data_IF_733592146910
#
_entry.id   IF_733592146910
#
_cell.length_a   1.000
_cell.length_b   1.000
_cell.length_c   1.000
_cell.angle_alpha   90.00
_cell.angle_beta   90.00
_cell.angle_gamma   90.00
#
_symmetry.space_group_name_H-M   'P 1'
#
loop_
_entity.id
_entity.type
_entity.pdbx_description
1 polymer ?
#
# COMPACT_ATOMS: atom_id res chain seq x y z
N UNK A 1 30.63 -25.97 54.37
CA UNK A 1 30.84 -24.63 54.99
C UNK A 1 31.26 -23.63 54.20
N UNK A 2 30.98 -22.56 54.42
CA UNK A 2 30.35 -21.23 53.53
C UNK A 2 31.92 -20.65 53.06
N UNK A 3 32.07 -19.89 51.84
CA UNK A 3 33.07 -19.06 51.90
C UNK A 3 32.31 -17.87 50.98
N UNK A 4 32.53 -16.69 51.60
CA UNK A 4 32.08 -15.78 50.31
C UNK A 4 32.94 -15.07 49.32
N UNK A 5 32.04 -14.49 48.56
CA UNK A 5 32.67 -13.08 47.79
C UNK A 5 31.62 -11.56 47.25
N UNK A 6 31.88 -10.99 48.19
CA UNK A 6 31.14 -9.97 48.30
C UNK A 6 32.18 -9.17 46.48
N UNK A 7 30.79 -8.67 45.60
CA UNK A 7 31.70 -7.89 44.82
C UNK A 7 31.09 -6.51 45.14
N UNK A 8 32.39 -5.69 45.26
CA UNK A 8 32.34 -4.12 45.08
C UNK A 8 31.96 -2.56 44.38
N UNK A 9 30.66 -3.00 44.39
CA UNK A 9 30.13 -1.59 43.51
C UNK A 9 30.85 -0.51 43.37
N UNK A 10 31.63 0.22 42.48
CA UNK A 10 32.40 0.99 41.81
C UNK A 10 31.06 2.46 41.11
N UNK A 11 30.71 3.37 41.88
CA UNK A 11 30.28 4.19 41.06
C UNK A 11 30.94 5.00 40.11
N UNK A 12 31.05 4.99 38.93
CA UNK A 12 31.45 6.69 38.20
C UNK A 12 30.08 7.28 37.56
N UNK A 13 30.08 8.38 38.34
CA UNK A 13 29.73 9.46 37.49
C UNK A 13 30.33 9.89 36.12
N UNK A 14 29.71 10.16 35.31
CA UNK A 14 30.26 10.58 33.90
C UNK A 14 29.31 11.35 33.46
N UNK A 15 29.69 12.56 32.67
CA UNK A 15 28.61 13.36 31.82
C UNK A 15 28.31 13.40 30.47
N UNK A 16 27.22 13.64 30.51
CA UNK A 16 26.08 13.41 28.95
C UNK A 16 26.82 14.41 28.42
N UNK A 17 27.26 14.21 27.19
CA UNK A 17 28.00 15.19 26.28
C UNK A 17 26.54 15.36 25.14
N UNK A 18 26.36 16.47 24.94
CA UNK A 18 25.27 17.36 23.85
C UNK A 18 24.98 16.18 22.69
N UNK A 19 23.55 16.22 22.30
CA UNK A 19 23.10 15.19 20.84
C UNK A 19 23.36 16.21 19.72
N UNK A 20 24.64 16.01 19.48
CA UNK A 20 24.95 16.76 17.78
C UNK A 20 23.72 16.29 16.79
N UNK A 21 23.16 16.55 16.02
CA UNK A 21 22.06 16.22 14.81
C UNK A 21 23.34 15.42 13.91
N UNK A 22 23.14 14.00 13.59
CA UNK A 22 23.28 13.48 12.68
C UNK A 22 21.86 13.69 11.40
N UNK A 23 21.83 14.66 10.69
CA UNK A 23 21.74 14.68 9.41
C UNK A 23 22.72 14.39 8.41
N UNK A 24 22.97 13.43 8.30
CA UNK A 24 23.82 12.96 7.31
C UNK A 24 23.65 11.30 6.88
N UNK A 25 22.95 10.99 5.99
CA UNK A 25 22.82 9.31 5.53
C UNK A 25 21.95 9.54 3.98
N UNK A 26 20.95 10.02 3.94
CA UNK A 26 20.50 9.87 2.75
C UNK A 26 20.57 10.77 1.72
N UNK A 27 20.45 11.94 2.37
CA UNK A 27 20.98 13.28 0.93
C UNK A 27 22.05 13.16 -0.19
N UNK A 28 22.44 11.91 -0.30
CA UNK A 28 23.81 11.85 -1.14
C UNK A 28 23.42 11.02 -2.42
N UNK A 29 22.59 10.63 -2.73
CA UNK A 29 22.36 10.18 -4.13
C UNK A 29 21.07 11.31 -4.75
N UNK A 30 20.10 12.01 -4.33
CA UNK A 30 19.44 12.95 -5.08
C UNK A 30 20.12 14.54 -5.20
N UNK A 31 21.31 14.74 -4.70
CA UNK A 31 21.12 15.81 -5.10
C UNK A 31 22.06 16.46 -6.52
N UNK A 32 22.09 15.94 -7.59
CA UNK A 32 22.95 16.29 -8.41
C UNK A 32 22.29 16.85 -9.97
N UNK A 33 20.83 16.22 -10.05
CA UNK A 33 19.73 16.41 -10.96
C UNK A 33 19.43 17.44 -11.34
N UNK A 34 19.62 18.42 -12.69
CA UNK A 34 19.50 19.46 -13.36
C UNK A 34 18.09 20.24 -13.43
N UNK A 35 17.83 21.47 -13.36
CA UNK A 35 16.64 22.05 -14.42
C UNK A 35 16.37 22.46 -15.80
N UNK A 36 15.44 22.27 -16.39
CA UNK A 36 14.96 23.30 -17.66
C UNK A 36 13.05 22.79 -17.78
N UNK A 37 12.81 23.20 -18.47
CA UNK A 37 11.56 23.88 -19.09
C UNK A 37 11.27 23.63 -20.05
N UNK A 38 9.92 23.66 -20.67
CA UNK A 38 8.60 23.75 -20.20
C UNK A 38 7.65 23.36 -21.76
N UNK A 39 6.38 22.74 -21.95
CA UNK A 39 5.47 22.81 -22.24
C UNK A 39 4.48 22.25 -23.26
N UNK A 40 3.45 21.90 -23.41
CA UNK A 40 1.82 21.50 -23.70
C UNK A 40 1.89 21.43 -25.20
N UNK A 41 1.13 20.71 -25.73
CA UNK A 41 -0.39 20.37 -25.38
C UNK A 41 -1.17 18.94 -26.11
N UNK A 42 -2.44 18.87 -26.16
CA UNK A 42 -3.45 17.97 -26.58
C UNK A 42 -3.40 16.74 -27.20
N UNK A 43 -4.11 15.78 -27.89
CA UNK A 43 -5.90 15.52 -27.23
C UNK A 43 -5.92 14.00 -27.69
N UNK A 44 -6.66 13.64 -26.45
CA UNK A 44 -7.08 12.13 -26.27
C UNK A 44 -8.33 11.44 -27.45
N UNK A 45 -8.02 10.08 -28.07
CA UNK A 45 -8.82 9.60 -28.67
C UNK A 45 -9.67 8.28 -27.87
N UNK A 46 -11.18 9.08 -27.73
CA UNK A 46 -11.97 8.10 -26.60
C UNK A 46 -12.40 6.70 -27.38
N UNK A 47 -12.31 5.49 -27.26
CA UNK A 47 -12.47 4.16 -27.48
C UNK A 47 -13.92 3.70 -26.71
N UNK A 48 -15.17 3.32 -27.83
CA UNK A 48 -16.11 3.01 -27.19
C UNK A 48 -15.94 1.77 -27.05
N UNK A 49 -16.38 1.87 -25.45
CA UNK A 49 -16.63 0.63 -25.00
C UNK A 49 -18.22 0.19 -24.70
N UNK A 50 -18.81 -0.95 -25.36
CA UNK A 50 -19.94 -1.42 -25.34
C UNK A 50 -20.76 -1.39 -24.02
N UNK A 51 -21.59 -0.51 -23.36
CA UNK A 51 -21.91 -0.51 -21.48
C UNK A 51 -22.30 -2.18 -20.83
N UNK A 52 -21.57 -2.35 -20.11
CA UNK A 52 -21.82 -3.55 -19.13
C UNK A 52 -23.27 -3.70 -18.89
N UNK A 53 -23.92 -4.77 -18.88
CA UNK A 53 -25.22 -5.26 -18.64
C UNK A 53 -25.49 -4.99 -17.34
N UNK A 54 -26.49 -4.77 -16.83
CA UNK A 54 -26.86 -4.20 -15.11
C UNK A 54 -27.02 -5.37 -14.36
N UNK A 55 -26.25 -4.82 -13.23
CA UNK A 55 -25.38 -5.82 -12.22
C UNK A 55 -27.09 -6.63 -11.81
N UNK A 56 -26.68 -7.61 -11.47
CA UNK A 56 -27.61 -8.70 -10.69
C UNK A 56 -28.30 -7.78 -9.39
N UNK A 57 -29.43 -8.09 -9.00
CA UNK A 57 -30.22 -7.44 -8.08
C UNK A 57 -29.71 -8.14 -6.78
N UNK A 58 -29.51 -7.63 -5.60
CA UNK A 58 -28.98 -8.64 -4.09
C UNK A 58 -30.37 -9.14 -4.29
N UNK A 59 -29.80 -10.24 -3.48
CA UNK A 59 -30.59 -11.04 -2.15
C UNK A 59 -31.77 -10.37 -1.14
N UNK A 60 -32.97 -10.95 -1.01
CA UNK A 60 -33.21 -9.96 -0.02
C UNK A 60 -32.53 -10.26 1.47
N UNK A 61 -31.69 -11.19 1.48
CA UNK A 61 -31.18 -11.43 3.18
C UNK A 61 -29.78 -10.85 2.55
N UNK A 62 -28.95 -10.51 1.76
CA UNK A 62 -27.52 -9.34 1.61
C UNK A 62 -28.35 -8.12 2.01
N UNK A 63 -29.41 -7.72 1.17
CA UNK A 63 -30.00 -6.33 2.03
C UNK A 63 -30.53 -6.47 3.74
N UNK A 64 -30.93 -7.17 3.98
CA UNK A 64 -31.08 -8.03 5.66
C UNK A 64 -29.97 -7.55 6.25
N UNK A 65 -28.91 -8.53 5.58
CA UNK A 65 -27.54 -8.48 6.60
C UNK A 65 -26.84 -6.41 6.45
N UNK A 66 -27.24 -6.15 4.93
CA UNK A 66 -26.27 -4.90 4.98
C UNK A 66 -26.93 -3.51 5.90
N UNK A 67 -28.28 -3.82 6.35
CA UNK A 67 -29.15 -3.16 7.37
C UNK A 67 -28.47 -3.14 8.39
N UNK A 68 -28.86 -4.40 9.08
CA UNK A 68 -28.13 -4.87 10.51
C UNK A 68 -26.50 -4.14 10.40
N UNK A 69 -25.94 -4.38 9.47
CA UNK A 69 -24.82 -3.70 9.74
C UNK A 69 -24.77 -2.51 9.59
N UNK A 70 -25.27 -1.79 8.86
CA UNK A 70 -25.50 -0.30 9.35
C UNK A 70 -26.00 0.32 10.49
N UNK A 71 -26.88 -0.64 10.92
CA UNK A 71 -27.31 -0.26 12.40
C UNK A 71 -26.27 -0.71 13.29
N UNK A 72 -25.58 -1.82 13.43
CA UNK A 72 -24.30 -2.17 14.25
C UNK A 72 -23.74 -0.84 14.56
N UNK A 73 -22.97 -0.12 12.67
CA UNK A 73 -22.51 1.07 13.24
C UNK A 73 -22.77 2.56 13.10
N UNK A 74 -24.08 2.36 13.73
CA UNK A 74 -25.01 3.91 13.50
C UNK A 74 -24.44 4.59 14.87
N UNK A 75 -24.57 6.03 14.36
CA UNK A 75 -24.42 7.08 15.29
C UNK A 75 -25.30 6.77 16.26
N UNK A 76 -26.36 6.98 15.70
CA UNK A 76 -27.64 6.56 16.63
C UNK A 76 -28.02 5.30 17.99
N UNK A 77 -27.90 5.72 19.16
CA UNK A 77 -27.37 4.88 20.13
C UNK A 77 -28.87 3.99 19.69
N UNK A 78 -29.84 4.49 19.55
CA UNK A 78 -31.17 4.04 19.76
C UNK A 78 -31.31 2.50 18.29
N UNK A 79 -30.49 2.92 16.78
CA UNK A 79 -30.35 1.62 16.20
C UNK A 79 -29.41 0.85 16.49
N UNK A 80 -28.97 0.83 17.04
CA UNK A 80 -27.77 0.17 18.34
C UNK A 80 -28.23 -1.09 19.05
N UNK A 81 -29.26 0.02 19.78
CA UNK A 81 -29.85 -0.41 20.50
C UNK A 81 -30.90 -2.10 20.35
N UNK A 82 -31.91 -1.17 19.26
CA UNK A 82 -32.80 -2.21 18.45
C UNK A 82 -32.23 -3.21 17.94
N UNK A 83 -31.15 -3.36 17.36
CA UNK A 83 -29.80 -4.56 17.00
C UNK A 83 -29.96 -5.00 18.05
N UNK A 84 -28.73 -4.80 19.37
CA UNK A 84 -28.65 -5.43 20.33
C UNK A 84 -29.61 -6.01 20.92
N UNK A 85 -31.26 -5.34 21.26
CA UNK A 85 -32.22 -6.36 21.61
C UNK A 85 -32.65 -7.64 20.68
N UNK A 86 -32.74 -7.19 19.44
CA UNK A 86 -32.82 -8.50 18.57
C UNK A 86 -31.85 -9.39 18.33
N UNK A 87 -30.50 -8.92 18.56
CA UNK A 87 -30.13 -10.38 18.86
C UNK A 87 -29.94 -11.08 20.56
N UNK A 88 -30.06 -10.55 21.01
CA UNK A 88 -30.16 -11.07 23.08
C UNK A 88 -31.94 -11.42 22.97
N UNK A 89 -32.65 -10.93 22.35
CA UNK A 89 -33.97 -11.29 22.80
C UNK A 89 -34.09 -12.71 21.17
N UNK A 90 -33.70 -12.77 20.50
CA UNK A 90 -33.14 -14.09 19.34
C UNK A 90 -33.22 -15.50 20.62
N UNK A 91 -34.07 -16.06 18.92
CA UNK A 91 -33.46 -17.58 20.00
C UNK A 91 -32.28 -18.42 19.44
N UNK A 92 -31.49 -19.01 20.02
CA UNK A 92 -30.37 -19.66 19.83
C UNK A 92 -29.63 -19.51 18.50
N UNK A 93 -30.74 -20.98 17.98
CA UNK A 93 -30.59 -21.45 16.68
C UNK A 93 -31.22 -20.66 15.84
N UNK A 94 -31.81 -19.19 15.90
CA UNK A 94 -31.89 -18.44 14.85
C UNK A 94 -30.47 -17.11 15.24
N UNK A 95 -30.08 -16.91 16.04
CA UNK A 95 -28.45 -15.86 15.80
C UNK A 95 -27.26 -17.19 15.47
N UNK A 96 -27.27 -17.99 15.30
CA UNK A 96 -26.48 -18.94 15.30
C UNK A 96 -26.53 -19.29 13.46
N UNK A 97 -27.95 -19.51 13.09
CA UNK A 97 -27.82 -19.45 12.03
C UNK A 97 -27.73 -18.49 11.05
N UNK A 98 -28.07 -17.23 11.77
CA UNK A 98 -27.98 -15.98 11.09
C UNK A 98 -26.19 -15.58 11.31
N UNK A 99 -25.67 -15.93 11.68
CA UNK A 99 -24.22 -15.62 12.20
C UNK A 99 -23.51 -16.60 10.83
N UNK A 100 -23.51 -17.30 10.60
CA UNK A 100 -23.78 -18.37 9.34
C UNK A 100 -23.51 -18.12 8.40
N UNK A 101 -24.60 -17.26 8.24
CA UNK A 101 -25.47 -16.50 6.81
C UNK A 101 -24.32 -15.18 6.72
N UNK A 102 -24.04 -14.69 7.49
CA UNK A 102 -23.12 -13.05 7.67
C UNK A 102 -21.65 -13.95 7.53
N UNK A 103 -21.09 -14.91 8.18
CA UNK A 103 -20.06 -15.60 7.55
C UNK A 103 -19.96 -15.78 6.54
N UNK A 104 -21.08 -16.91 5.50
CA UNK A 104 -20.68 -16.53 4.22
C UNK A 104 -20.83 -15.65 3.47
N UNK A 105 -21.70 -14.37 3.83
CA UNK A 105 -21.22 -13.45 2.86
C UNK A 105 -20.07 -12.57 3.10
N UNK A 106 -19.18 -12.89 4.30
CA UNK A 106 -18.27 -12.13 4.66
C UNK A 106 -16.99 -13.10 3.66
N UNK A 107 -17.09 -14.47 3.33
CA UNK A 107 -16.15 -15.32 2.62
C UNK A 107 -16.27 -15.21 0.80
N UNK A 108 -17.56 -14.80 0.88
CA UNK A 108 -18.26 -14.79 -0.72
C UNK A 108 -17.80 -13.20 -0.95
N UNK A 109 -17.31 -12.11 -0.33
CA UNK A 109 -16.79 -11.18 -0.23
C UNK A 109 -14.99 -10.70 -0.34
N UNK A 110 -15.03 -11.65 0.49
CA UNK A 110 -13.08 -12.10 0.63
C UNK A 110 -13.17 -12.36 -1.03
N UNK A 111 -13.39 -13.18 -1.37
CA UNK A 111 -13.66 -14.25 -2.53
C UNK A 111 -13.82 -13.69 -4.01
N UNK A 112 -14.57 -12.82 -3.72
CA UNK A 112 -15.13 -11.69 -5.05
C UNK A 112 -13.67 -10.88 -4.89
N UNK A 113 -13.33 -10.35 -4.57
CA UNK A 113 -12.25 -9.00 -4.47
C UNK A 113 -10.89 -9.74 -4.09
N UNK A 114 -10.77 -11.13 -4.13
CA UNK A 114 -9.63 -11.61 -4.22
C UNK A 114 -8.72 -11.25 -3.42
N UNK A 115 -9.23 -11.94 -2.15
CA UNK A 115 -8.68 -11.53 -0.80
C UNK A 115 -8.42 -12.38 0.33
N UNK A 116 -9.12 -13.85 -0.31
CA UNK A 116 -9.39 -15.17 0.82
C UNK A 116 -7.59 -15.11 0.57
N UNK A 117 -6.92 -15.32 -0.16
CA UNK A 117 -5.22 -15.94 -0.02
C UNK A 117 -4.21 -14.98 1.06
N UNK A 118 -5.07 -13.81 1.20
CA UNK A 118 -4.40 -12.44 1.86
C UNK A 118 -4.77 -12.45 3.08
N UNK A 119 -5.97 -12.21 3.05
CA UNK A 119 -6.73 -12.13 4.63
C UNK A 119 -7.49 -12.74 4.93
N UNK A 120 -7.89 -13.24 6.35
CA UNK A 120 -8.68 -13.94 7.18
C UNK A 120 -9.77 -13.51 8.74
N UNK A 121 -10.75 -13.70 8.49
CA UNK A 121 -11.25 -12.33 9.80
C UNK A 121 -11.98 -13.56 10.87
N UNK A 122 -11.96 -13.17 11.43
CA UNK A 122 -12.37 -13.41 12.98
C UNK A 122 -14.08 -12.79 13.40
N UNK A 123 -14.26 -13.28 13.95
CA UNK A 123 -15.84 -12.82 14.66
C UNK A 123 -16.44 -13.27 15.84
N UNK A 124 -16.35 -12.90 16.57
CA UNK A 124 -16.46 -13.30 18.19
C UNK A 124 -17.95 -13.49 17.93
N UNK A 125 -18.66 -12.58 17.40
CA UNK A 125 -20.42 -12.51 17.79
C UNK A 125 -21.23 -12.57 16.56
N UNK A 126 -22.16 -12.22 16.44
CA UNK A 126 -23.21 -11.84 15.59
C UNK A 126 -22.83 -9.84 15.29
N UNK A 127 -23.04 -9.23 16.14
CA UNK A 127 -22.90 -8.17 16.13
C UNK A 127 -21.21 -7.64 15.29
N UNK A 128 -20.34 -8.20 16.16
CA UNK A 128 -19.04 -8.20 15.56
C UNK A 128 -18.98 -8.56 14.26
N UNK A 129 -19.91 -9.92 13.71
CA UNK A 129 -19.83 -10.28 12.38
C UNK A 129 -20.40 -9.15 10.89
N UNK A 130 -21.57 -8.03 11.78
CA UNK A 130 -22.19 -7.45 11.67
C UNK A 130 -21.86 -6.37 10.83
N UNK A 131 -20.46 -5.64 12.19
CA UNK A 131 -19.42 -4.75 11.87
C UNK A 131 -18.43 -4.78 10.96
N UNK A 132 -18.12 -5.99 10.68
CA UNK A 132 -17.14 -6.80 10.22
C UNK A 132 -17.80 -6.45 8.27
N UNK A 133 -19.24 -7.43 7.99
CA UNK A 133 -19.76 -6.81 7.30
C UNK A 133 -19.96 -5.19 6.82
N UNK A 134 -20.13 -4.02 7.63
CA UNK A 134 -20.24 -3.24 7.25
C UNK A 134 -19.01 -2.22 6.81
N UNK A 135 -17.94 -2.39 7.45
CA UNK A 135 -16.25 -2.47 7.37
C UNK A 135 -16.12 -3.10 5.99
N UNK A 136 -16.39 -4.19 5.35
CA UNK A 136 -15.82 -4.52 4.24
C UNK A 136 -17.39 -4.00 3.09
N UNK A 137 -18.24 -3.37 3.27
CA UNK A 137 -19.18 -2.45 2.75
C UNK A 137 -18.28 -1.18 1.80
N UNK A 138 -17.43 -0.49 3.27
CA UNK A 138 -17.06 0.65 3.02
C UNK A 138 -15.34 0.47 1.76
N UNK A 139 -15.23 1.53 0.74
CA UNK A 139 -13.83 2.06 0.12
C UNK A 139 -13.81 0.14 -0.46
N UNK A 140 -14.42 -0.11 -1.52
CA UNK A 140 -14.57 -1.35 -3.14
C UNK A 140 -13.14 -0.86 -3.12
N UNK A 141 -12.33 -0.06 -3.46
CA UNK A 141 -11.04 0.15 -4.33
C UNK A 141 -10.08 0.08 -2.79
N UNK A 142 -10.10 0.65 -1.56
CA UNK A 142 -8.78 -0.02 -0.63
C UNK A 142 -8.76 -1.35 -0.23
N UNK A 143 -9.94 -2.10 -0.21
CA UNK A 143 -9.78 -3.83 -0.14
C UNK A 143 -8.74 -4.19 -1.11
N UNK A 144 -9.01 -4.01 -2.46
CA UNK A 144 -8.32 -4.49 -3.34
C UNK A 144 -6.95 -4.06 -3.18
N UNK A 145 -6.28 -2.61 -3.11
CA UNK A 145 -5.14 -2.72 -2.88
C UNK A 145 -4.40 -3.45 -1.62
N UNK A 146 -4.98 -3.31 -0.16
CA UNK A 146 -4.56 -3.81 0.86
C UNK A 146 -4.01 -5.09 0.37
N UNK A 147 -5.38 -5.80 -0.30
CA UNK A 147 -4.72 -7.06 -0.55
C UNK A 147 -3.57 -7.50 -1.32
N UNK A 148 -2.72 -6.34 -2.56
CA UNK A 148 -1.92 -6.42 -3.25
C UNK A 148 -1.18 -5.83 -2.36
N UNK A 149 -0.92 -4.77 -1.37
CA UNK A 149 0.00 -5.00 -0.58
C UNK A 149 0.51 -5.70 0.23
N UNK A 150 -0.26 -6.97 0.48
CA UNK A 150 -0.37 -7.51 1.61
C UNK A 150 1.01 -9.09 0.88
N UNK A 151 0.29 -9.30 -0.24
CA UNK A 151 1.56 -10.20 -0.96
C UNK A 151 2.72 -9.77 -0.81
N UNK A 152 2.64 -8.57 -0.95
CA UNK A 152 4.36 -7.77 -1.43
C UNK A 152 5.08 -7.75 -0.25
N UNK A 153 4.63 -7.67 1.33
CA UNK A 153 5.03 -7.95 2.23
C UNK A 153 5.13 -9.36 2.62
N UNK A 154 4.43 -9.99 2.01
CA UNK A 154 4.64 -11.89 2.41
C UNK A 154 5.98 -12.26 1.20
N UNK A 155 6.07 -11.51 0.30
CA UNK A 155 7.11 -12.16 -0.85
C UNK A 155 8.50 -11.09 -0.31
N UNK A 156 8.37 -9.90 0.50
CA UNK A 156 9.60 -9.47 1.03
C UNK A 156 9.83 -10.08 2.23
N UNK A 157 9.02 -10.73 2.83
CA UNK A 157 9.28 -11.65 4.23
C UNK A 157 8.97 -10.83 5.57
N UNK A 158 8.11 -9.48 5.06
CA UNK A 158 7.44 -8.84 5.83
C UNK A 158 6.27 -9.12 6.89
N UNK A 159 5.71 -10.33 6.10
CA UNK A 159 4.75 -11.40 7.05
C UNK A 159 5.62 -12.02 7.95
N UNK A 160 5.33 -12.21 9.45
CA UNK A 160 6.20 -12.60 10.23
C UNK A 160 6.35 -14.12 10.48
N UNK A 161 7.38 -14.69 10.85
CA UNK A 161 7.40 -15.82 10.25
C UNK A 161 6.63 -17.03 11.64
N UNK A 162 5.65 -16.30 12.15
CA UNK A 162 4.75 -16.95 13.10
C UNK A 162 2.93 -16.65 12.19
N UNK A 163 3.24 -16.11 11.10
CA UNK A 163 1.94 -15.65 10.29
C UNK A 163 1.97 -15.62 8.34
N UNK A 164 2.48 -17.12 8.38
CA UNK A 164 1.77 -17.56 6.99
C UNK A 164 0.45 -16.91 7.09
N UNK A 165 0.38 -16.58 5.60
CA UNK A 165 -1.09 -15.92 5.19
C UNK A 165 -1.82 -17.15 5.03
N UNK A 166 -3.14 -16.54 4.99
CA UNK A 166 -3.78 -15.09 5.46
C UNK A 166 -3.60 -14.68 6.23
N UNK A 167 -3.30 -13.07 7.04
CA UNK A 167 -3.55 -12.04 7.79
C UNK A 167 -4.82 -12.11 8.66
N UNK A 168 -4.66 -12.35 9.95
CA UNK A 168 -5.86 -12.52 10.62
C UNK A 168 -6.39 -11.03 11.28
N UNK A 169 -7.48 -10.63 10.57
CA UNK A 169 -8.02 -8.98 10.42
C UNK A 169 -9.24 -9.53 11.38
N UNK A 170 -8.82 -8.79 13.25
CA UNK A 170 -9.89 -8.76 14.06
C UNK A 170 -10.60 -7.19 13.80
N UNK A 171 -11.85 -6.95 13.76
CA UNK A 171 -12.29 -6.23 14.12
C UNK A 171 -12.59 -5.71 15.36
N UNK A 172 -11.91 -3.97 15.88
CA UNK A 172 -12.02 -3.88 17.25
C UNK A 172 -14.05 -3.31 17.31
N UNK A 173 -13.87 -4.06 18.60
CA UNK A 173 -15.43 -3.59 19.13
C UNK A 173 -15.43 -1.77 19.32
N UNK A 174 -14.19 -0.95 19.14
CA UNK A 174 -14.84 0.33 19.11
C UNK A 174 -15.00 0.53 17.45
N UNK A 175 -15.67 1.29 17.63
CA UNK A 175 -16.89 2.17 16.52
C UNK A 175 -15.56 3.67 16.11
N UNK A 176 -15.51 4.20 16.74
CA UNK A 176 -15.04 5.05 16.79
C UNK A 176 -13.47 5.30 16.51
N UNK A 177 -12.76 4.32 16.08
CA UNK A 177 -11.34 4.16 16.41
C UNK A 177 -10.72 4.23 14.59
N UNK A 178 -11.75 3.28 13.96
CA UNK A 178 -11.73 3.19 12.24
C UNK A 178 -12.28 4.96 11.97
N UNK A 179 -13.53 5.57 12.66
CA UNK A 179 -13.75 6.99 11.96
C UNK A 179 -12.96 7.70 12.34
N UNK A 180 -12.11 7.97 12.89
CA UNK A 180 -10.99 9.20 12.58
C UNK A 180 -9.79 8.98 12.22
N UNK A 181 -9.78 7.81 11.08
CA UNK A 181 -8.91 7.58 10.11
C UNK A 181 -9.48 7.86 9.02
N UNK A 182 -8.90 7.45 7.93
CA UNK A 182 -8.74 7.63 6.29
C UNK A 182 -9.03 5.78 6.04
N UNK A 183 -10.00 5.31 5.69
CA UNK A 183 -10.04 3.90 5.44
C UNK A 183 -9.30 2.95 5.17
N UNK A 184 -7.97 3.44 4.23
CA UNK A 184 -6.84 2.84 4.15
C UNK A 184 -6.22 2.66 4.94
N UNK A 185 -5.88 3.53 5.76
CA UNK A 185 -4.91 3.70 6.84
C UNK A 185 -5.75 3.15 8.51
N UNK A 186 -6.98 3.41 8.02
CA UNK A 186 -7.29 2.31 9.10
C UNK A 186 -7.23 0.96 9.17
N UNK A 187 -7.51 0.54 7.70
CA UNK A 187 -7.34 -0.90 7.48
C UNK A 187 -5.29 -1.41 7.77
N UNK A 188 -5.12 -0.29 6.97
CA UNK A 188 -3.62 -0.84 7.45
C UNK A 188 -3.38 -1.28 9.03
N UNK A 189 -3.70 -0.01 10.18
CA UNK A 189 -3.72 -0.17 11.47
C UNK A 189 -4.10 -1.39 12.27
N UNK A 190 -5.10 -1.76 11.40
CA UNK A 190 -5.80 -3.02 11.47
C UNK A 190 -5.05 -4.53 11.51
N UNK A 191 -4.23 -4.54 10.55
CA UNK A 191 -3.37 -5.87 10.45
C UNK A 191 -1.70 -5.13 10.02
N UNK A 192 -1.49 -4.34 10.79
CA UNK A 192 0.23 -4.10 10.54
C UNK A 192 1.08 -4.14 11.89
N UNK A 193 0.14 -4.40 12.76
CA UNK A 193 1.08 -5.13 13.91
C UNK A 193 1.44 -6.80 14.05
N UNK A 194 0.70 -7.71 12.47
CA UNK A 194 0.94 -8.77 11.80
C UNK A 194 1.97 -8.46 10.90
N UNK A 195 2.52 -7.64 10.54
CA UNK A 195 3.12 -7.05 9.70
C UNK A 195 4.54 -6.46 10.11
N UNK A 196 5.95 -7.12 10.03
CA UNK A 196 6.93 -6.72 10.50
C UNK A 196 8.67 -5.99 9.82
N UNK A 197 9.04 -4.89 9.37
CA UNK A 197 10.05 -5.12 9.02
C UNK A 197 11.09 -4.87 9.90
N UNK A 198 11.90 -5.58 9.92
CA UNK A 198 13.75 -5.34 10.73
C UNK A 198 13.07 -5.68 12.32
N UNK A 199 12.15 -6.15 11.95
CA UNK A 199 11.84 -6.20 14.00
C UNK A 199 10.47 -5.12 14.48
N UNK A 200 10.28 -4.32 13.46
CA UNK A 200 9.43 -2.89 13.53
C UNK A 200 8.18 -3.23 13.39
N UNK A 201 6.81 -3.17 14.08
CA UNK A 201 5.54 -3.00 13.31
C UNK A 201 5.31 -2.23 12.22
N UNK A 202 4.38 -2.53 11.49
CA UNK A 202 4.41 -1.85 10.52
C UNK A 202 2.33 -0.95 10.53
N UNK A 203 2.30 -1.09 11.74
CA UNK A 203 1.10 -0.16 12.17
C UNK A 203 1.39 0.88 12.54
N UNK A 204 -0.28 2.21 11.63
CA UNK A 204 -0.22 3.05 11.63
C UNK A 204 -0.15 3.18 13.14
N UNK A 205 0.17 4.24 13.42
CA UNK A 205 0.09 4.82 14.88
C UNK A 205 0.44 6.47 14.59
N UNK A 206 -0.55 7.37 15.51
CA UNK A 206 -0.23 9.21 15.81
C UNK A 206 0.96 9.21 16.12
N UNK A 207 1.56 10.28 15.77
CA UNK A 207 2.29 10.86 17.16
C UNK A 207 1.70 12.11 18.12
N UNK A 208 1.68 10.96 19.11
CA UNK A 208 1.45 11.47 20.65
C UNK A 208 1.76 12.89 20.89
N UNK A 209 2.73 13.58 20.26
CA UNK A 209 2.83 14.63 20.60
C UNK A 209 2.55 16.31 20.11
N UNK A 210 1.71 15.80 18.78
CA UNK A 210 1.65 16.50 17.38
C UNK A 210 0.23 16.96 17.45
N UNK A 211 0.08 18.22 17.84
CA UNK A 211 -1.30 18.84 17.37
C UNK A 211 -1.82 18.75 15.95
N UNK A 212 -1.00 18.56 15.10
CA UNK A 212 -1.22 18.49 13.37
C UNK A 212 -1.67 17.52 12.81
N UNK A 213 -1.59 16.32 13.46
CA UNK A 213 -2.33 14.90 12.61
C UNK A 213 -1.32 14.25 12.20
N UNK A 214 -0.24 14.26 12.73
CA UNK A 214 1.11 13.59 12.06
C UNK A 214 0.79 12.10 12.67
N UNK A 215 1.36 11.24 11.75
CA UNK A 215 1.18 9.68 11.78
C UNK A 215 2.77 9.12 11.53
N UNK A 216 2.99 8.06 11.80
CA UNK A 216 4.22 6.87 11.22
C UNK A 216 3.82 5.57 11.51
N UNK A 217 5.27 4.69 10.54
CA UNK A 217 4.55 3.10 10.41
C UNK A 217 5.91 2.52 10.65
N UNK A 218 5.96 1.99 11.64
CA UNK A 218 7.33 1.48 12.00
C UNK A 218 8.44 2.48 12.37
N UNK A 219 9.43 2.24 12.37
CA UNK A 219 10.38 2.79 13.32
C UNK A 219 11.41 3.86 12.08
N UNK A 220 10.25 4.18 11.12
CA UNK A 220 11.22 4.95 10.07
C UNK A 220 11.19 6.49 10.09
N UNK A 221 12.10 6.91 9.27
CA UNK A 221 12.56 8.36 9.60
C UNK A 221 11.89 9.45 9.02
N UNK A 222 10.88 9.16 8.52
CA UNK A 222 9.72 10.55 8.43
C UNK A 222 8.25 9.72 8.75
N UNK A 223 7.74 11.09 9.50
CA UNK A 223 5.99 11.01 9.78
C UNK A 223 5.87 11.07 8.79
N UNK A 224 4.24 11.05 8.66
CA UNK A 224 3.58 11.74 6.93
C UNK A 224 2.32 12.12 7.82
N UNK A 225 1.73 12.89 7.07
CA UNK A 225 0.48 13.37 7.12
C UNK A 225 -0.88 13.52 5.94
N UNK A 226 -1.76 13.04 6.23
CA UNK A 226 -2.87 13.15 5.56
C UNK A 226 -3.18 14.63 4.47
N UNK A 227 -2.65 15.32 3.74
CA UNK A 227 -3.31 16.31 3.23
C UNK A 227 -4.29 16.65 2.84
N UNK A 228 -5.38 17.20 3.47
CA UNK A 228 -6.59 17.46 2.80
C UNK A 228 -6.94 18.46 1.44
N UNK A 229 -7.93 17.75 1.01
CA UNK A 229 -8.45 18.65 -0.19
C UNK A 229 -8.55 19.83 -0.71
N UNK A 230 -8.70 20.81 0.51
CA UNK A 230 -8.84 21.54 0.35
C UNK A 230 -6.94 23.06 0.60
N UNK A 231 -6.09 22.26 1.03
CA UNK A 231 -4.74 22.89 0.71
C UNK A 231 -3.82 21.92 -0.26
N UNK A 232 -4.49 21.16 -1.01
CA UNK A 232 -4.16 21.02 -2.40
C UNK A 232 -4.54 22.81 -2.89
N UNK A 233 -3.17 22.86 -4.22
CA UNK A 233 -3.69 24.51 -4.83
C UNK A 233 -4.78 24.28 -6.23
N UNK A 234 -5.02 25.09 -6.56
CA UNK A 234 -6.21 25.28 -7.11
C UNK A 234 -5.42 24.47 -8.69
N UNK A 235 -5.83 23.26 -9.56
CA UNK A 235 -5.31 22.70 -10.21
C UNK A 235 -4.47 22.02 -10.22
N UNK A 236 -4.11 21.44 -8.86
CA UNK A 236 -2.83 20.33 -8.45
C UNK A 236 -3.14 19.05 -9.21
N UNK A 237 -2.61 18.18 -9.48
CA UNK A 237 -2.89 17.06 -10.20
C UNK A 237 -3.54 15.75 -9.40
N UNK A 238 -3.37 15.97 -8.31
CA UNK A 238 -3.67 15.03 -6.97
C UNK A 238 -5.43 15.76 -6.33
N UNK A 239 -5.97 16.82 -6.83
CA UNK A 239 -6.66 17.25 -6.42
C UNK A 239 -8.24 16.40 -7.31
N UNK A 240 -7.44 16.27 -8.48
CA UNK A 240 -8.61 14.93 -9.49
C UNK A 240 -8.22 13.48 -8.95
N UNK A 241 -9.71 13.58 -8.67
CA UNK A 241 -9.86 11.61 -8.18
C UNK A 241 -9.18 11.70 -6.66
N UNK A 242 -9.66 12.87 -5.66
CA UNK A 242 -8.85 12.26 -4.74
C UNK A 242 -10.04 11.68 -3.70
N UNK A 243 -9.84 10.98 -3.29
CA UNK A 243 -10.60 10.07 -2.26
C UNK A 243 -10.49 10.20 -0.62
N UNK A 244 -11.18 10.51 -0.20
CA UNK A 244 -11.14 11.04 1.28
C UNK A 244 -11.21 9.26 2.60
N UNK A 245 -11.47 8.31 0.89
CA UNK A 245 -10.42 6.62 2.55
C UNK A 245 -9.34 6.64 1.73
N UNK A 246 -8.92 7.36 1.08
CA UNK A 246 -7.65 6.63 0.87
C UNK A 246 -6.89 8.26 0.03
N UNK A 247 -6.52 9.09 1.00
CA UNK A 247 -5.97 10.59 0.72
C UNK A 247 -4.64 10.63 0.27
N UNK A 248 -4.33 11.76 -0.40
CA UNK A 248 -3.16 12.33 -0.22
C UNK A 248 -2.41 11.84 1.07
N UNK A 249 -0.91 11.78 0.69
CA UNK A 249 -0.31 11.81 1.71
C UNK A 249 1.34 12.49 1.51
N UNK A 250 1.30 13.47 2.66
CA UNK A 250 2.89 14.23 2.78
C UNK A 250 3.55 13.24 3.58
N UNK A 251 5.03 12.73 2.98
CA UNK A 251 5.91 12.15 4.03
C UNK A 251 7.30 13.01 3.34
N UNK A 252 8.11 13.32 4.10
CA UNK A 252 9.06 14.67 3.88
C UNK A 252 8.91 15.58 2.74
N UNK A 253 10.12 15.40 2.15
CA UNK A 253 10.09 16.06 0.45
C UNK A 253 9.03 15.50 -0.59
N UNK A 254 8.12 14.24 0.01
CA UNK A 254 7.42 13.17 -1.12
C UNK A 254 5.89 13.47 -1.16
N UNK A 255 5.54 13.56 -2.36
CA UNK A 255 3.61 13.73 -1.75
C UNK A 255 2.96 12.87 -2.44
N UNK A 256 2.55 12.04 -2.14
CA UNK A 256 2.05 10.61 -2.78
C UNK A 256 0.33 10.96 -3.02
N UNK A 257 -0.04 10.58 -4.51
CA UNK A 257 -1.38 10.96 -4.51
C UNK A 257 -2.79 9.95 -3.91
N UNK A 258 -2.15 8.88 -3.20
CA UNK A 258 -3.19 8.54 -2.43
C UNK A 258 -2.00 7.67 -1.36
N UNK A 259 -2.65 7.36 -0.01
CA UNK A 259 -2.07 6.48 0.98
C UNK A 259 -1.81 5.06 0.56
N UNK A 260 -2.56 4.54 -0.04
CA UNK A 260 -2.11 3.17 -1.58
C UNK A 260 -0.41 3.37 -2.05
N UNK A 261 -0.64 4.35 -2.44
CA UNK A 261 0.34 4.87 -3.18
C UNK A 261 2.14 5.23 -2.09
N UNK A 262 1.51 5.93 -1.47
CA UNK A 262 2.40 6.17 -0.47
C UNK A 262 3.13 4.62 0.07
N UNK A 263 1.89 4.00 0.34
CA UNK A 263 2.59 1.95 0.65
C UNK A 263 3.04 1.51 -0.17
N UNK A 264 2.74 1.54 -1.11
CA UNK A 264 3.93 0.64 -2.26
C UNK A 264 4.94 1.37 -2.97
N UNK A 265 5.71 2.30 -2.45
CA UNK A 265 6.31 2.94 -2.28
C UNK A 265 7.06 2.46 -1.50
N UNK A 266 6.95 2.91 -0.49
CA UNK A 266 7.34 2.29 0.90
C UNK A 266 7.42 0.71 0.58
N UNK A 267 7.31 -0.04 0.12
CA UNK A 267 7.25 -1.54 0.51
C UNK A 267 8.07 -1.99 -1.08
N UNK A 268 8.24 -1.04 -2.03
CA UNK A 268 9.32 -1.51 -3.33
C UNK A 268 10.32 -0.65 -3.03
N UNK A 269 10.72 0.17 -2.16
CA UNK A 269 11.62 0.95 -2.11
C UNK A 269 12.29 1.16 -0.64
N UNK A 270 11.80 2.13 0.32
CA UNK A 270 11.93 2.25 1.40
C UNK A 270 12.70 1.18 2.52
N UNK A 271 11.66 0.35 2.33
CA UNK A 271 11.45 -0.95 2.99
C UNK A 271 12.00 -2.26 2.30
N UNK A 272 12.81 -2.38 1.14
CA UNK A 272 13.50 -3.12 0.60
C UNK A 272 14.85 -3.02 0.05
N UNK A 273 15.52 -2.04 0.35
CA UNK A 273 16.97 -1.41 -0.17
C UNK A 273 18.31 -2.60 -0.04
N UNK A 274 17.94 -3.88 -0.61
CA UNK A 274 18.18 -5.07 -0.72
C UNK A 274 18.62 -5.62 -1.94
N UNK A 275 17.58 -5.29 -2.81
CA UNK A 275 17.25 -6.26 -4.04
C UNK A 275 17.90 -5.20 -5.10
N UNK A 276 18.86 -5.86 -6.17
CA UNK A 276 19.35 -5.54 -6.93
C UNK A 276 18.92 -4.38 -8.18
N UNK A 277 19.40 -3.43 -8.22
CA UNK A 277 18.82 -3.30 -9.96
C UNK A 277 19.59 -3.78 -11.02
N UNK A 278 18.26 -5.15 -11.79
CA UNK A 278 18.86 -5.69 -12.67
C UNK A 278 19.15 -5.58 -14.46
N UNK A 279 18.17 -4.23 -14.48
CA UNK A 279 18.25 -3.15 -15.75
C UNK A 279 18.56 -2.07 -15.51
N UNK A 280 18.64 -1.30 -16.15
CA UNK A 280 18.87 0.44 -16.31
C UNK A 280 18.45 0.53 -17.93
N UNK A 281 17.81 1.44 -18.20
CA UNK A 281 17.66 2.04 -19.05
C UNK A 281 17.54 3.56 -19.51
N UNK A 282 18.05 4.23 -20.42
CA UNK A 282 17.78 5.05 -20.55
C UNK A 282 16.48 6.00 -21.69
N UNK A 283 15.63 6.89 -21.47
CA UNK A 283 14.67 7.40 -22.47
C UNK A 283 14.70 8.43 -22.29
N UNK A 284 14.63 8.87 -23.82
CA UNK A 284 14.33 10.36 -23.58
C UNK A 284 12.96 10.89 -22.87
N UNK A 285 12.92 11.88 -22.01
CA UNK A 285 11.94 12.22 -21.11
C UNK A 285 11.22 12.95 -21.93
N UNK A 286 11.50 13.24 -23.17
CA UNK A 286 10.82 14.15 -24.13
C UNK A 286 10.10 13.73 -25.01
N UNK A 287 10.03 12.36 -25.50
CA UNK A 287 9.73 11.48 -25.91
C UNK A 287 8.04 11.00 -26.04
N UNK A 288 7.56 10.81 -26.95
CA UNK A 288 6.32 10.33 -26.61
C UNK A 288 5.48 9.29 -26.15
N UNK A 289 6.55 8.19 -26.04
CA UNK A 289 6.71 7.33 -25.49
C UNK A 289 6.63 7.06 -23.92
N UNK A 290 7.58 8.00 -23.09
CA UNK A 290 8.23 8.43 -21.82
C UNK A 290 7.02 8.88 -21.38
N UNK A 291 6.64 10.03 -22.11
CA UNK A 291 5.49 10.61 -21.34
C UNK A 291 4.24 10.33 -21.41
N UNK A 292 3.53 9.16 -22.05
CA UNK A 292 2.19 8.17 -22.51
C UNK A 292 2.98 6.96 -21.44
N UNK A 293 4.13 6.33 -20.76
CA UNK A 293 4.45 5.39 -19.74
C UNK A 293 4.17 5.49 -18.62
N UNK A 294 4.12 7.26 -17.90
CA UNK A 294 3.83 8.15 -16.90
C UNK A 294 2.18 9.12 -16.86
N UNK A 295 2.24 8.80 -17.97
CA UNK A 295 0.91 9.91 -17.60
C UNK A 295 -0.44 9.14 -18.20
N UNK A 296 -0.79 7.93 -19.03
CA UNK A 296 -1.67 6.76 -19.30
C UNK A 296 -2.06 5.85 -18.68
N UNK A 297 -3.38 5.79 -18.47
CA UNK A 297 -4.18 4.63 -17.18
C UNK A 297 -3.05 3.32 -17.34
N UNK A 298 -2.37 2.79 -16.74
CA UNK A 298 -1.67 1.38 -17.08
C UNK A 298 -2.76 0.29 -16.28
N UNK A 299 -2.98 -0.73 -17.10
CA UNK A 299 -4.07 -1.88 -16.46
C UNK A 299 -3.59 -2.41 -15.69
N UNK A 300 -4.50 -2.68 -15.08
CA UNK A 300 -4.07 -3.77 -13.47
C UNK A 300 -3.03 -5.34 -14.19
N UNK A 301 -3.58 -5.79 -15.38
CA UNK A 301 -3.36 -6.91 -15.91
C UNK A 301 -1.71 -6.89 -16.53
N UNK A 302 -1.65 -5.79 -16.47
CA UNK A 302 0.34 -5.05 -16.67
C UNK A 302 1.15 -4.89 -15.57
N UNK A 303 0.28 -3.89 -14.89
CA UNK A 303 0.86 -3.35 -13.66
C UNK A 303 0.14 -2.60 -12.52
N UNK A 304 0.41 -2.06 -11.23
CA UNK A 304 -0.07 -1.59 -10.73
C UNK A 304 0.75 0.15 -10.59
N UNK A 305 0.41 1.26 -11.22
CA UNK A 305 0.90 2.63 -11.49
C UNK A 305 1.12 2.96 -9.76
N UNK A 306 2.32 3.91 -9.26
CA UNK A 306 2.22 4.29 -8.07
C UNK A 306 3.00 5.68 -8.52
N UNK A 307 1.98 6.90 -7.82
CA UNK A 307 2.53 8.18 -8.41
C UNK A 307 3.02 8.84 -6.86
N UNK A 308 4.48 9.65 -7.30
CA UNK A 308 4.75 10.60 -6.33
C UNK A 308 4.70 11.57 -6.89
N UNK A 309 5.39 12.95 -5.97
CA UNK A 309 5.66 14.05 -6.70
C UNK A 309 7.02 14.74 -5.75
N UNK A 310 8.07 14.83 -5.60
CA UNK A 310 9.53 15.34 -4.81
C UNK A 310 9.50 16.77 -4.98
N UNK A 311 8.65 17.60 -4.27
CA UNK A 311 8.65 18.65 -4.14
C UNK A 311 9.27 19.43 -3.48
N UNK A 312 10.33 18.85 -2.21
CA UNK A 312 10.74 19.16 -1.61
C UNK A 312 9.95 20.22 0.14
N UNK A 313 8.43 19.69 -0.10
CA UNK A 313 7.70 19.62 0.93
C UNK A 313 6.74 21.11 0.36
N UNK A 314 7.12 21.57 -0.33
CA UNK A 314 6.20 22.94 -0.94
C UNK A 314 5.32 22.43 -2.07
N UNK A 315 4.15 22.39 -1.11
CA UNK A 315 2.72 21.96 -2.70
C UNK A 315 2.37 22.80 -4.25
N UNK A 316 3.38 23.95 -3.75
CA UNK A 316 3.28 25.17 -4.84
C UNK A 316 4.56 25.43 -5.54
N UNK A 317 5.25 24.09 -5.47
CA UNK A 317 6.76 24.00 -6.26
C UNK A 317 6.26 24.48 -8.07
N UNK A 318 7.55 25.06 -8.44
CA UNK A 318 6.60 25.40 -9.76
C UNK A 318 7.45 24.08 -10.88
N UNK A 319 8.04 23.14 -10.58
CA UNK A 319 8.87 21.94 -11.27
C UNK A 319 8.81 20.74 -10.15
N UNK A 320 7.88 20.07 -9.49
CA UNK A 320 8.37 19.14 -9.04
C UNK A 320 8.77 17.91 -9.72
N UNK A 321 9.34 16.89 -8.89
CA UNK A 321 9.83 16.04 -9.89
C UNK A 321 8.95 15.52 -9.60
N UNK A 322 8.55 14.48 -10.85
CA UNK A 322 7.98 13.14 -10.79
C UNK A 322 8.30 11.82 -10.53
N UNK A 323 8.08 10.67 -9.67
CA UNK A 323 8.56 9.45 -9.45
C UNK A 323 7.33 8.81 -9.91
N UNK A 324 7.03 8.20 -11.01
CA UNK A 324 6.25 6.95 -11.57
C UNK A 324 6.91 5.47 -10.92
N UNK A 325 6.33 4.93 -10.41
CA UNK A 325 6.92 3.60 -10.01
C UNK A 325 5.57 2.35 -10.68
N UNK A 326 5.66 1.52 -11.52
CA UNK A 326 4.80 0.38 -11.89
C UNK A 326 5.32 -0.92 -11.28
N UNK A 327 4.22 -1.77 -10.59
CA UNK A 327 4.78 -2.91 -10.43
C UNK A 327 4.24 -4.02 -10.58
N UNK A 328 4.86 -4.98 -11.54
CA UNK A 328 4.45 -5.31 -12.82
C UNK A 328 4.31 -7.09 -12.08
N UNK A 329 4.81 -7.70 -11.07
CA UNK A 329 5.01 -8.67 -10.41
C UNK A 329 4.93 -8.61 -9.03
N UNK A 330 4.39 -9.33 -8.03
CA UNK A 330 3.85 -9.65 -6.66
C UNK A 330 2.88 -9.45 -6.04
N UNK A 331 1.46 -8.87 -6.84
CA UNK A 331 0.53 -8.71 -6.47
C UNK A 331 -1.01 -9.24 -6.46
N UNK A 332 -0.28 -10.72 -7.16
CA UNK A 332 -1.60 -11.16 -8.15
C UNK A 332 -1.40 -12.84 -7.11
N UNK A 333 -2.76 -13.33 -6.70
CA UNK A 333 -2.54 -14.59 -5.94
C UNK A 333 -1.91 -15.23 -6.91
N UNK A 334 -0.74 -16.37 -5.96
CA UNK A 334 -0.12 -17.10 -6.23
C UNK A 334 1.72 -16.72 -6.79
N UNK A 335 1.78 -15.34 -7.16
CA UNK A 335 3.22 -14.46 -7.51
C UNK A 335 3.76 -15.25 -6.30
N UNK A 336 5.15 -15.19 -7.02
CA UNK A 336 6.07 -15.41 -5.75
C UNK A 336 7.08 -14.59 -5.64
N UNK A 337 7.39 -13.62 -6.69
CA UNK A 337 8.39 -12.86 -7.20
C UNK A 337 7.26 -11.22 -7.12
N UNK A 338 7.77 -10.55 -6.76
CA UNK A 338 7.61 -8.82 -6.44
C UNK A 338 8.88 -8.18 -7.56
N UNK A 339 8.21 -7.71 -8.63
CA UNK A 339 9.09 -7.02 -9.30
C UNK A 339 8.59 -5.50 -9.66
N UNK A 340 9.46 -4.37 -9.97
CA UNK A 340 8.85 -3.36 -10.09
C UNK A 340 9.76 -2.63 -11.13
N UNK A 341 9.56 -0.85 -12.32
CA UNK A 341 10.11 -0.62 -12.40
C UNK A 341 10.19 0.77 -12.28
N UNK A 342 11.28 1.52 -11.78
CA UNK A 342 11.16 2.86 -11.41
C UNK A 342 11.69 3.44 -12.70
N UNK A 343 10.60 4.58 -12.20
CA UNK A 343 10.89 5.78 -13.58
C UNK A 343 10.75 7.26 -13.16
N UNK A 344 11.75 7.57 -13.19
CA UNK A 344 12.32 9.00 -13.16
C UNK A 344 13.09 9.99 -13.90
N UNK A 345 13.46 11.52 -14.31
CA UNK A 345 14.31 11.96 -14.79
C UNK A 345 14.97 11.44 -16.42
N UNK A 346 13.85 10.69 -16.73
CA UNK A 346 14.40 9.85 -18.25
C UNK A 346 15.65 8.52 -18.00
N UNK A 347 15.05 8.02 -16.70
CA UNK A 347 15.93 7.07 -16.46
C UNK A 347 14.43 6.05 -15.74
N UNK A 348 15.02 4.45 -16.33
CA UNK A 348 14.22 3.50 -15.68
C UNK A 348 15.19 2.59 -15.05
N UNK A 349 14.47 2.00 -13.98
CA UNK A 349 15.68 1.28 -13.28
C UNK A 349 14.41 -0.54 -13.01
N UNK A 350 14.74 -1.36 -13.42
CA UNK A 350 14.06 -2.35 -13.22
C UNK A 350 14.32 -3.11 -11.77
N UNK A 351 13.98 -3.36 -10.47
CA UNK A 351 14.15 -4.06 -9.64
C UNK A 351 13.44 -5.54 -9.34
N UNK A 352 13.96 -6.67 -8.86
CA UNK A 352 13.00 -8.08 -8.85
C UNK A 352 13.43 -8.16 -7.69
N UNK A 353 12.78 -9.30 -7.04
CA UNK A 353 12.97 -10.34 -5.98
C UNK A 353 13.37 -11.77 -5.99
N UNK A 354 13.24 -11.89 -7.92
CA UNK A 354 13.68 -13.09 -8.54
C UNK A 354 15.18 -13.45 -8.33
N UNK A 355 15.67 -14.20 -7.66
CA UNK A 355 16.83 -14.88 -7.53
C UNK A 355 17.38 -15.41 -9.19
N UNK A 356 18.64 -14.69 -9.39
CA UNK A 356 18.72 -15.04 -10.75
C UNK A 356 19.60 -16.26 -11.15
N UNK A 357 18.98 -16.99 -12.15
CA UNK A 357 18.78 -18.50 -12.66
C UNK A 357 20.18 -19.06 -12.95
N UNK A 358 21.10 -18.31 -13.06
CA UNK A 358 22.41 -18.44 -13.33
C UNK A 358 23.33 -17.50 -12.92
N UNK A 359 24.70 -17.53 -13.33
CA UNK A 359 26.26 -16.62 -11.85
C UNK A 359 25.81 -15.54 -12.86
N UNK A 360 25.81 -14.78 -12.29
CA UNK A 360 26.26 -13.01 -12.97
C UNK A 360 27.22 -12.98 -14.42
N UNK A 361 28.30 -13.86 -14.54
CA UNK A 361 28.89 -14.05 -15.59
C UNK A 361 28.36 -13.89 -17.00
N UNK A 362 26.73 -14.69 -16.98
CA UNK A 362 26.14 -15.04 -17.97
C UNK A 362 24.78 -14.01 -18.39
N UNK A 363 25.02 -12.66 -17.20
CA UNK A 363 23.95 -11.89 -17.38
C UNK A 363 24.32 -11.13 -19.07
N UNK A 364 25.20 -10.87 -19.89
CA UNK A 364 25.24 -10.15 -21.55
C UNK A 364 24.19 -11.21 -21.89
N UNK A 365 23.82 -12.36 -22.52
CA UNK A 365 23.53 -13.08 -23.22
C UNK A 365 21.85 -12.64 -23.04
N UNK A 366 21.23 -13.36 -22.09
CA UNK A 366 19.51 -13.48 -22.18
C UNK A 366 19.04 -13.07 -20.79
N UNK A 367 18.36 -12.23 -20.56
CA UNK A 367 17.57 -11.32 -19.24
C UNK A 367 16.59 -12.83 -19.12
N UNK A 368 16.11 -12.91 -19.88
CA UNK A 368 14.79 -14.55 -20.01
C UNK A 368 15.50 -15.35 -19.04
N UNK A 369 16.50 -16.08 -19.41
CA UNK A 369 17.22 -17.34 -19.04
C UNK A 369 17.88 -16.93 -17.36
N UNK A 370 18.12 -15.80 -17.04
CA UNK A 370 18.34 -14.83 -15.69
C UNK A 370 16.90 -15.25 -15.00
N UNK A 371 16.06 -13.97 -14.91
CA UNK A 371 14.82 -13.88 -14.11
C UNK A 371 13.28 -14.22 -15.58
N UNK A 372 13.16 -15.67 -15.53
CA UNK A 372 12.37 -15.87 -16.48
C UNK A 372 10.51 -15.67 -16.21
N UNK A 373 10.08 -15.62 -14.59
CA UNK A 373 8.89 -14.83 -13.60
C UNK A 373 9.19 -13.32 -14.05
N UNK A 374 9.93 -12.50 -14.53
CA UNK A 374 10.26 -10.98 -14.02
C UNK A 374 9.68 -10.87 -15.65
N UNK A 375 11.06 -11.37 -16.49
CA UNK A 375 10.70 -10.77 -17.80
C UNK A 375 9.69 -10.58 -18.64
N UNK A 376 9.05 -12.27 -18.98
CA UNK A 376 7.90 -11.51 -19.33
C UNK A 376 6.60 -10.41 -18.99
N UNK A 377 6.40 -10.90 -17.56
CA UNK A 377 5.41 -9.11 -17.20
C UNK A 377 5.80 -8.03 -17.96
N UNK A 378 7.74 -8.02 -17.45
CA UNK A 378 7.93 -6.47 -17.66
C UNK A 378 7.69 -5.95 -19.28
N UNK A 379 8.13 -7.56 -20.35
CA UNK A 379 7.91 -7.37 -21.88
C UNK A 379 6.78 -6.68 -22.17
N UNK A 380 5.73 -7.49 -21.29
CA UNK A 380 3.86 -7.05 -21.84
C UNK A 380 3.24 -5.67 -21.37
N UNK A 381 4.16 -5.10 -20.36
CA UNK A 381 3.86 -3.83 -19.98
C UNK A 381 4.90 -2.97 -21.10
N UNK A 382 6.51 -2.91 -21.14
CA UNK A 382 7.10 -2.53 -22.08
C UNK A 382 6.70 -2.03 -23.67
N UNK A 383 5.89 -3.44 -23.78
CA UNK A 383 5.37 -3.24 -25.50
C UNK A 383 4.03 -2.59 -25.21
N UNK A 384 3.47 -2.02 -24.36
CA UNK A 384 2.12 -1.30 -24.79
C UNK A 384 2.34 0.21 -24.59
N UNK A 385 3.87 0.01 -24.72
CA UNK A 385 4.28 1.65 -24.67
C UNK A 385 5.10 1.97 -25.77
N UNK A 386 5.42 0.56 -26.72
CA UNK A 386 6.32 0.43 -27.72
C UNK A 386 7.75 1.16 -27.19
N UNK A 387 8.17 0.09 -26.22
CA UNK A 387 9.30 0.23 -25.07
C UNK A 387 10.24 -1.10 -25.40
N UNK A 388 9.75 -1.89 -25.92
CA UNK A 388 10.35 -3.60 -26.53
C UNK A 388 12.17 -3.26 -27.06
N UNK A 389 12.54 -2.55 -27.33
CA UNK A 389 13.87 -2.48 -27.89
C UNK A 389 14.63 -1.86 -26.99
N UNK A 390 13.98 -1.11 -25.81
CA UNK A 390 15.26 -0.85 -24.66
C UNK A 390 16.08 -2.41 -23.96
N UNK A 391 15.02 -3.60 -24.16
CA UNK A 391 15.63 -4.91 -23.68
C UNK A 391 16.93 -4.95 -23.25
N UNK A 392 18.11 -4.24 -24.26
CA UNK A 392 19.44 -4.39 -25.03
C UNK A 392 20.29 -3.72 -24.18
N UNK A 393 19.83 -2.88 -23.15
CA UNK A 393 20.43 -1.79 -22.24
C UNK A 393 20.85 -2.55 -21.14
N UNK A 394 22.18 -2.20 -20.31
CA UNK A 394 23.37 -3.14 -19.65
C UNK A 394 22.68 -2.97 -18.67
N UNK A 395 22.76 -4.95 -17.99
CA UNK A 395 23.44 -5.07 -16.79
C UNK A 395 23.97 -3.98 -15.71
N UNK A 396 23.51 -3.69 -14.72
CA UNK A 396 24.29 -3.04 -13.30
C UNK A 396 25.10 -4.09 -12.83
N UNK A 397 25.80 -4.13 -12.97
CA UNK A 397 26.84 -4.94 -11.61
C UNK A 397 27.09 -4.61 -10.01
#
# INVERSE_FOLDING_TARGET
MRKDRSCELRERKGERPAKGRRKRGIERHLAYFFSLKLQSTDPSKHVNREPPGPPPLPSLLTLTIKKAAAMAMSTDSRQRHTLHSQITDGSPDDVDTMLRLVQQHIEETLSRRGLQDALFLTVSDLEGAFKTVYFFGQGIDGWRFIGQFIRLAAIHGMANAATDLPLVLSVPNSVWGFRRLPFAMAILRAIGHQLTFRGDSLAVEPVDQADGGDYWIGTHYHTFDVVPLGELPGGHPYAEGYKRGDPVIRAGGGLYRTFSSYLLHNICFDWTHQHPVIFNAQIDETGERYRSLITDDIPEQLGIAVDCLEDGGDLNAANPTALHLVVVSGFRPGDTVAAWLLISGGSMHLITTESPARSAADYEARMDECFPVTMPSLRRLLRSFELIEMEKCCVVS
#
